data_IF_014373078328
#
_entry.id   IF_014373078328
#
_cell.length_a   1.000
_cell.length_b   1.000
_cell.length_c   1.000
_cell.angle_alpha   90.00
_cell.angle_beta   90.00
_cell.angle_gamma   90.00
#
_symmetry.space_group_name_H-M   'P 1'
#
loop_
_entity.id
_entity.type
_entity.pdbx_description
1 polymer ?
#
# COMPACT_ATOMS: atom_id res chain seq x y z
N UNK A 1 -12.88 19.59 -5.98
CA UNK A 1 -11.50 18.88 -5.67
C UNK A 1 -11.52 18.03 -4.79
N UNK A 2 -10.97 16.57 -5.30
CA UNK A 2 -10.40 15.64 -4.27
C UNK A 2 -12.22 14.27 -4.38
N UNK A 3 -12.99 14.43 -4.97
CA UNK A 3 -14.27 13.48 -5.44
C UNK A 3 -13.87 13.03 -6.46
N UNK A 4 -13.38 13.72 -7.87
CA UNK A 4 -13.03 12.11 -9.00
C UNK A 4 -12.57 11.33 -8.87
N UNK A 5 -13.21 10.01 -9.77
CA UNK A 5 -12.59 9.05 -9.92
C UNK A 5 -11.03 8.90 -10.18
N UNK A 6 -9.94 8.31 -9.82
CA UNK A 6 -9.28 7.78 -10.54
C UNK A 6 -8.79 6.25 -11.03
N UNK A 7 -7.82 6.40 -11.56
CA UNK A 7 -7.56 4.58 -12.49
C UNK A 7 -6.28 4.06 -11.51
N UNK A 8 -6.75 2.66 -11.28
CA UNK A 8 -5.66 2.24 -10.32
C UNK A 8 -4.66 1.79 -11.30
N UNK A 9 -3.50 1.23 -11.03
CA UNK A 9 -1.94 0.28 -11.35
C UNK A 9 -2.58 -0.89 -10.75
N UNK A 10 -2.58 -1.94 -11.18
CA UNK A 10 -2.51 -3.52 -10.32
C UNK A 10 -1.26 -4.12 -10.89
N UNK A 11 -0.41 -4.58 -9.98
CA UNK A 11 0.65 -5.15 -10.57
C UNK A 11 0.65 -6.70 -9.04
N UNK A 12 1.80 -7.40 -9.46
CA UNK A 12 1.77 -8.78 -8.75
C UNK A 12 3.63 -8.42 -7.77
N UNK A 13 4.08 -7.80 -8.68
CA UNK A 13 5.77 -7.91 -8.56
C UNK A 13 6.16 -7.28 -6.70
N UNK A 14 5.07 -6.04 -6.11
CA UNK A 14 5.97 -5.76 -5.34
C UNK A 14 4.16 -6.24 -4.14
N UNK A 15 4.54 -6.53 -3.33
CA UNK A 15 3.50 -6.67 -2.24
C UNK A 15 4.03 -5.58 -1.06
N UNK A 16 3.12 -4.89 -0.34
CA UNK A 16 3.19 -4.04 0.55
C UNK A 16 4.03 -4.45 2.28
N UNK A 17 3.09 -5.38 2.26
CA UNK A 17 3.25 -6.07 3.31
C UNK A 17 3.25 -7.99 3.69
N UNK A 18 4.33 -8.77 3.98
CA UNK A 18 3.80 -10.26 4.16
C UNK A 18 2.43 -10.52 5.73
N UNK A 19 1.85 -11.84 5.57
CA UNK A 19 1.36 -12.19 6.42
C UNK A 19 2.62 -12.51 7.63
N UNK A 20 1.78 -11.58 8.90
CA UNK A 20 2.44 -11.45 10.36
C UNK A 20 3.54 -10.58 10.25
N UNK A 21 3.51 -9.48 8.97
CA UNK A 21 4.54 -8.49 9.22
C UNK A 21 3.53 -7.08 9.75
N UNK A 22 4.43 -6.14 9.50
CA UNK A 22 3.86 -4.93 9.95
C UNK A 22 2.29 -3.79 9.56
N UNK A 23 1.99 -4.79 8.05
CA UNK A 23 1.01 -4.42 7.39
C UNK A 23 -0.44 -3.93 8.52
N UNK A 24 -0.47 -4.18 9.63
CA UNK A 24 -1.52 -4.07 9.93
C UNK A 24 -1.36 -2.82 11.13
N UNK A 25 -0.04 -2.34 11.24
CA UNK A 25 0.37 -1.41 11.98
C UNK A 25 0.85 0.22 11.25
N UNK A 26 0.31 0.85 11.83
CA UNK A 26 0.86 2.11 11.09
C UNK A 26 1.85 2.63 11.44
N UNK A 27 2.86 2.00 11.11
CA UNK A 27 4.40 2.06 11.06
C UNK A 27 4.79 3.37 9.55
N UNK A 28 6.12 3.83 10.49
CA UNK A 28 7.08 4.66 8.97
C UNK A 28 7.97 3.37 8.01
N UNK A 29 7.40 2.78 8.37
CA UNK A 29 8.38 1.58 7.06
C UNK A 29 7.70 0.81 5.94
N UNK A 30 5.87 1.24 6.38
CA UNK A 30 5.07 0.36 5.60
C UNK A 30 4.60 1.94 4.39
N UNK A 31 5.61 2.90 4.48
CA UNK A 31 4.96 3.80 3.30
C UNK A 31 6.43 4.28 2.45
N UNK A 32 7.98 3.38 2.30
CA UNK A 32 9.28 3.64 2.02
C UNK A 32 9.74 2.73 0.80
N UNK A 33 9.00 1.57 0.53
CA UNK A 33 8.86 0.60 -0.37
C UNK A 33 7.28 1.01 -0.93
#
# INVERSE_FOLDING_TARGET
EGLAPINLVVENQFHRATPGGTGGIKTIGNYAP
#
